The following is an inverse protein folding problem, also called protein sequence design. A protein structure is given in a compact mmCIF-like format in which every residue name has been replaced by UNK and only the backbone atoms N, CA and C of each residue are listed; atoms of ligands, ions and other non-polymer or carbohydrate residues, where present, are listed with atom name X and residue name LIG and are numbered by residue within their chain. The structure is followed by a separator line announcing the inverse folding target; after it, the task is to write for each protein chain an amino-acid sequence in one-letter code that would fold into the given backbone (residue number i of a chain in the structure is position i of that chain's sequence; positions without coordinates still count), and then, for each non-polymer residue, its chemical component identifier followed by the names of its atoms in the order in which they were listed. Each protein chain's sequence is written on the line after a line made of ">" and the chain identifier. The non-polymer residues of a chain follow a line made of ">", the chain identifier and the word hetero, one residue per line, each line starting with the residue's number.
data_IF_475970707208
#
_entry.id   IF_475970707208
#
_cell.length_a   1.000
_cell.length_b   1.000
_cell.length_c   1.000
_cell.angle_alpha   90.00
_cell.angle_beta   90.00
_cell.angle_gamma   90.00
#
_symmetry.space_group_name_H-M   'P 1'
#
loop_
_entity.id
_entity.type
_entity.pdbx_description
1 polymer ?
#
# COMPACT_ATOMS: atom_id res chain seq x y z
N UNK A 1 3.39 60.02 -24.91
CA UNK A 1 5.11 60.71 -24.65
C UNK A 1 5.55 60.11 -23.72
N UNK A 2 5.00 60.34 -22.13
CA UNK A 2 5.39 59.23 -21.16
C UNK A 2 6.29 58.40 -20.93
N UNK A 3 5.13 57.20 -21.16
CA UNK A 3 5.65 55.72 -21.48
C UNK A 3 6.29 55.35 -22.62
N UNK A 4 6.99 56.40 -23.61
CA UNK A 4 7.79 56.26 -24.51
C UNK A 4 9.41 56.27 -23.80
N UNK A 5 9.05 57.47 -22.74
CA UNK A 5 10.42 57.77 -21.98
C UNK A 5 10.86 57.05 -21.31
N UNK A 6 9.90 56.50 -20.46
CA UNK A 6 10.04 55.41 -19.37
C UNK A 6 10.21 54.54 -19.99
N UNK A 7 9.75 53.63 -21.36
CA UNK A 7 10.86 52.91 -21.13
C UNK A 7 12.25 52.92 -22.16
N UNK A 8 12.24 54.01 -23.04
CA UNK A 8 13.35 54.28 -22.99
C UNK A 8 14.65 54.45 -22.05
N UNK A 9 14.26 54.72 -20.94
CA UNK A 9 15.20 55.05 -19.07
C UNK A 9 15.33 53.59 -19.23
N UNK A 10 14.43 52.94 -18.82
CA UNK A 10 14.27 51.36 -18.47
C UNK A 10 15.03 50.41 -19.25
N UNK A 11 15.32 50.50 -20.59
CA UNK A 11 16.30 50.40 -21.90
C UNK A 11 17.67 50.32 -21.24
N UNK A 12 17.94 51.49 -21.22
CA UNK A 12 19.02 52.24 -20.88
C UNK A 12 19.60 51.99 -19.50
N UNK A 13 18.97 51.68 -18.63
CA UNK A 13 19.04 51.07 -17.06
C UNK A 13 19.29 49.56 -17.42
N UNK A 14 18.98 48.87 -18.01
CA UNK A 14 19.31 47.57 -18.92
C UNK A 14 20.64 46.92 -19.13
N UNK A 15 20.77 47.83 -20.11
CA UNK A 15 22.17 47.86 -21.22
C UNK A 15 22.87 48.37 -19.84
N UNK A 16 22.95 49.51 -19.20
CA UNK A 16 24.21 49.47 -18.56
C UNK A 16 24.70 48.15 -17.46
N UNK A 17 23.17 47.60 -16.52
CA UNK A 17 23.42 47.00 -15.80
C UNK A 17 24.10 45.38 -16.71
N UNK A 18 23.98 45.21 -17.86
CA UNK A 18 24.29 44.38 -18.98
C UNK A 18 25.76 45.06 -19.02
N UNK A 19 26.16 45.78 -19.08
CA UNK A 19 27.87 46.29 -19.46
C UNK A 19 28.70 45.71 -18.31
N UNK A 20 27.86 46.20 -16.94
CA UNK A 20 28.24 45.87 -15.46
C UNK A 20 28.96 44.34 -15.47
N UNK A 21 27.85 44.05 -15.86
CA UNK A 21 27.87 42.14 -15.82
C UNK A 21 28.93 41.43 -16.42
N UNK A 22 28.99 42.31 -17.78
CA UNK A 22 30.02 42.09 -18.98
C UNK A 22 31.45 42.67 -18.42
N UNK A 23 31.59 43.56 -17.68
CA UNK A 23 33.01 43.88 -17.47
C UNK A 23 33.42 43.40 -16.27
N UNK A 24 32.53 43.07 -15.39
CA UNK A 24 32.62 41.92 -14.17
C UNK A 24 33.02 40.31 -14.85
N UNK A 25 32.59 39.60 -15.71
CA UNK A 25 33.02 38.73 -16.08
C UNK A 25 33.82 38.65 -16.80
N UNK A 26 34.45 39.52 -17.74
CA UNK A 26 35.80 39.84 -18.45
C UNK A 26 36.92 39.76 -17.31
N UNK A 27 36.78 40.29 -16.30
CA UNK A 27 37.36 40.98 -15.49
C UNK A 27 37.90 39.49 -14.91
N UNK A 28 36.99 37.91 -14.20
CA UNK A 28 36.77 37.52 -13.69
C UNK A 28 37.39 36.39 -14.37
N UNK A 29 37.22 36.35 -16.04
CA UNK A 29 38.43 35.40 -17.19
C UNK A 29 39.36 35.89 -16.92
N UNK A 30 39.77 37.14 -16.80
CA UNK A 30 41.01 37.52 -17.08
C UNK A 30 41.96 36.94 -15.64
N UNK A 31 41.19 37.18 -14.23
CA UNK A 31 41.95 36.74 -13.00
C UNK A 31 41.46 35.33 -13.47
N UNK A 32 40.79 34.60 -13.77
CA UNK A 32 40.93 33.34 -13.94
C UNK A 32 41.91 32.79 -15.07
N UNK A 33 42.22 33.35 -16.00
CA UNK A 33 43.21 33.35 -16.99
C UNK A 33 44.37 33.38 -16.54
N UNK A 34 44.78 34.32 -15.52
CA UNK A 34 46.45 34.47 -14.71
C UNK A 34 46.99 35.27 -15.66
N UNK A 35 47.45 36.49 -15.44
CA UNK A 35 48.37 37.04 -15.76
C UNK A 35 49.55 36.57 -15.89
N UNK A 36 49.98 35.71 -16.55
CA UNK A 36 51.40 35.21 -17.22
C UNK A 36 51.94 36.40 -17.76
N UNK A 37 53.04 36.96 -16.71
CA UNK A 37 53.88 37.77 -17.09
C UNK A 37 55.08 36.85 -18.09
N UNK A 38 55.52 37.76 -18.74
CA UNK A 38 56.45 36.84 -20.15
C UNK A 38 57.64 35.98 -19.92
N UNK A 39 57.90 36.05 -18.54
CA UNK A 39 59.55 36.17 -17.94
C UNK A 39 59.94 34.99 -17.14
N UNK A 40 58.71 33.93 -16.61
CA UNK A 40 58.44 32.40 -15.84
C UNK A 40 58.42 31.33 -16.89
N UNK A 41 57.93 31.45 -17.92
CA UNK A 41 57.18 30.64 -19.15
C UNK A 41 58.09 29.29 -19.40
N UNK A 42 59.50 29.29 -19.30
CA UNK A 42 60.31 28.47 -20.19
C UNK A 42 60.56 27.18 -19.02
N UNK A 43 60.65 27.69 -18.01
CA UNK A 43 60.69 27.25 -17.02
C UNK A 43 59.88 26.21 -16.56
N UNK A 44 58.46 26.78 -16.58
CA UNK A 44 57.09 26.54 -15.89
C UNK A 44 56.93 25.41 -17.23
N UNK A 45 56.54 25.95 -18.60
CA UNK A 45 56.26 25.01 -19.85
C UNK A 45 56.62 23.64 -19.92
N UNK A 46 57.68 23.63 -19.42
CA UNK A 46 58.87 22.22 -19.63
C UNK A 46 58.02 21.57 -18.35
N UNK A 47 57.73 21.79 -17.46
CA UNK A 47 57.39 20.87 -15.85
C UNK A 47 55.89 20.40 -15.86
N UNK A 48 55.23 21.67 -16.79
CA UNK A 48 53.56 21.59 -17.20
C UNK A 48 53.71 20.36 -18.29
N UNK A 49 54.35 20.40 -19.50
CA UNK A 49 54.70 19.15 -20.27
C UNK A 49 54.91 18.17 -19.72
N UNK A 50 55.65 18.07 -18.79
CA UNK A 50 56.20 16.34 -17.67
C UNK A 50 55.33 16.15 -17.10
N UNK A 51 54.52 16.79 -16.19
CA UNK A 51 53.61 16.76 -15.74
C UNK A 51 51.97 15.85 -16.46
N UNK A 52 51.61 16.42 -17.69
CA UNK A 52 51.10 16.18 -18.46
C UNK A 52 51.21 15.13 -19.09
N UNK A 53 52.48 14.38 -19.28
CA UNK A 53 53.20 13.06 -19.47
C UNK A 53 52.95 12.38 -18.92
N UNK A 54 53.14 12.49 -17.08
CA UNK A 54 53.56 11.94 -15.94
C UNK A 54 51.82 10.87 -15.67
N UNK A 55 50.92 12.42 -15.79
CA UNK A 55 49.48 12.30 -15.30
C UNK A 55 48.80 11.22 -16.67
N UNK A 56 48.61 11.85 -17.90
CA UNK A 56 48.36 10.43 -19.05
C UNK A 56 49.11 9.11 -18.86
N UNK A 57 50.03 9.12 -18.07
CA UNK A 57 50.62 7.72 -17.94
C UNK A 57 50.00 6.83 -16.49
N UNK A 58 49.56 7.59 -15.34
CA UNK A 58 48.94 7.56 -14.46
C UNK A 58 47.66 6.99 -14.59
N UNK A 59 46.74 8.33 -15.33
CA UNK A 59 45.64 7.89 -15.90
C UNK A 59 45.54 6.51 -16.70
N UNK A 60 46.16 6.40 -17.73
CA UNK A 60 46.37 5.19 -18.39
C UNK A 60 46.46 3.90 -17.30
N UNK A 61 47.30 3.29 -15.99
CA UNK A 61 47.81 3.21 -15.42
C UNK A 61 46.48 2.93 -14.25
N UNK A 62 45.77 3.55 -13.76
CA UNK A 62 44.40 3.74 -12.96
C UNK A 62 43.21 2.86 -13.79
N UNK A 63 43.56 3.24 -15.32
CA UNK A 63 42.11 2.76 -16.21
C UNK A 63 42.40 1.04 -16.17
N UNK A 64 43.62 1.13 -16.53
CA UNK A 64 44.27 -0.30 -16.39
C UNK A 64 43.92 -1.24 -14.95
N UNK A 65 43.75 -0.44 -14.10
CA UNK A 65 43.96 -1.07 -12.76
C UNK A 65 42.42 -1.04 -12.29
N UNK A 66 41.32 -0.11 -12.88
CA UNK A 66 40.10 -0.31 -12.62
C UNK A 66 39.66 -1.25 -13.42
N UNK A 67 40.02 -1.39 -14.82
CA UNK A 67 39.23 -2.34 -15.44
C UNK A 67 40.00 -3.50 -15.86
N UNK A 68 40.83 -4.09 -14.52
CA UNK A 68 41.33 -5.19 -14.00
C UNK A 68 41.05 -5.47 -12.63
N UNK A 69 40.49 -4.82 -11.61
CA UNK A 69 40.17 -4.87 -10.23
C UNK A 69 38.80 -5.25 -10.37
N UNK A 70 38.02 -4.55 -10.74
CA UNK A 70 36.41 -5.16 -11.06
C UNK A 70 35.54 -4.96 -12.27
N UNK A 71 35.84 -5.84 -13.20
CA UNK A 71 34.84 -5.65 -14.57
C UNK A 71 33.77 -5.87 -14.48
N UNK A 72 33.30 -6.79 -13.16
CA UNK A 72 32.21 -6.87 -12.87
C UNK A 72 31.51 -6.05 -12.36
N UNK A 73 31.28 -5.28 -11.75
CA UNK A 73 31.04 -3.61 -10.74
C UNK A 73 30.71 -2.73 -11.74
N UNK A 74 31.66 -2.90 -13.29
CA UNK A 74 31.65 -1.55 -14.12
C UNK A 74 30.62 -2.07 -14.95
N UNK A 75 30.79 -3.53 -15.32
CA UNK A 75 29.44 -4.01 -16.42
C UNK A 75 27.74 -4.48 -15.26
N UNK A 76 27.87 -4.49 -13.86
CA UNK A 76 26.63 -4.52 -13.73
C UNK A 76 25.93 -2.76 -13.19
N UNK A 77 26.92 -1.75 -13.04
CA UNK A 77 26.34 -0.52 -12.83
C UNK A 77 25.91 0.43 -14.32
N UNK A 78 27.22 -0.52 -15.26
CA UNK A 78 26.77 0.18 -16.92
C UNK A 78 25.55 -0.57 -17.45
N UNK A 79 25.39 -1.89 -16.96
CA UNK A 79 23.61 -2.83 -16.98
C UNK A 79 22.59 -1.96 -16.73
N UNK A 80 22.62 -1.73 -15.27
CA UNK A 80 21.85 -1.04 -14.52
C UNK A 80 21.23 0.18 -15.01
N UNK A 81 22.49 1.51 -15.91
CA UNK A 81 22.34 2.71 -16.40
C UNK A 81 21.26 2.06 -17.97
N UNK A 82 21.24 1.24 -18.31
CA UNK A 82 20.79 1.11 -20.06
C UNK A 82 19.85 0.33 -19.36
N UNK A 83 19.03 -0.37 -18.09
CA UNK A 83 17.83 -0.88 -18.03
C UNK A 83 16.57 0.02 -18.64
N UNK A 84 15.58 -0.55 -19.18
CA UNK A 84 14.19 0.57 -19.36
C UNK A 84 13.42 0.14 -18.01
N UNK A 85 12.70 1.38 -17.96
CA UNK A 85 12.25 1.91 -17.00
C UNK A 85 11.26 0.69 -16.40
N UNK A 86 10.37 0.00 -17.02
CA UNK A 86 9.40 -1.06 -16.73
C UNK A 86 10.72 -2.27 -15.94
N UNK A 87 11.68 -2.33 -16.36
CA UNK A 87 12.28 -3.29 -16.18
C UNK A 87 12.75 -3.12 -14.79
N UNK A 88 13.54 -2.01 -14.35
CA UNK A 88 13.83 -1.14 -13.45
C UNK A 88 12.60 -1.16 -12.22
N UNK A 89 11.57 -1.03 -12.62
CA UNK A 89 10.84 -1.35 -11.57
C UNK A 89 9.94 -2.69 -11.34
N UNK A 90 10.23 -3.29 -12.02
CA UNK A 90 10.14 -5.05 -11.80
C UNK A 90 11.20 -5.40 -11.03
N UNK A 91 12.27 -4.99 -10.81
CA UNK A 91 13.15 -5.24 -9.96
C UNK A 91 13.50 -4.24 -9.01
N UNK A 92 12.83 -3.64 -8.99
CA UNK A 92 12.66 -2.84 -7.55
C UNK A 92 14.13 -2.21 -7.37
N UNK A 93 14.66 -1.17 -8.00
CA UNK A 93 15.52 -0.69 -8.52
C UNK A 93 15.37 0.69 -8.47
N UNK A 94 15.63 1.50 -7.00
CA UNK A 94 15.11 2.87 -6.14
C UNK A 94 16.02 3.70 -7.31
N UNK A 95 14.73 4.43 -7.82
CA UNK A 95 15.00 5.52 -9.09
C UNK A 95 15.70 6.43 -8.69
N UNK A 96 17.30 6.91 -8.70
CA UNK A 96 18.34 7.85 -8.43
C UNK A 96 17.72 8.76 -8.94
N UNK A 97 16.49 9.41 -9.60
CA UNK A 97 16.34 10.83 -10.10
C UNK A 97 15.81 11.12 -8.66
N UNK A 98 16.83 12.60 -7.89
CA UNK A 98 16.89 13.41 -7.19
C UNK A 98 15.57 14.43 -7.60
N UNK A 99 14.33 14.07 -6.91
CA UNK A 99 13.38 14.82 -6.86
C UNK A 99 13.98 16.06 -6.28
N UNK A 100 13.92 17.39 -6.56
CA UNK A 100 13.99 18.97 -5.76
C UNK A 100 12.92 18.84 -4.94
N UNK A 101 11.66 17.91 -4.59
CA UNK A 101 10.57 18.28 -3.85
C UNK A 101 10.65 16.93 -2.52
N UNK A 102 10.52 17.32 -1.55
CA UNK A 102 10.57 16.54 -0.13
C UNK A 102 9.76 15.08 -0.76
N UNK A 103 10.66 14.47 -0.59
CA UNK A 103 10.08 13.02 -0.97
C UNK A 103 8.77 12.19 -0.12
N UNK A 104 7.52 11.72 -0.53
CA UNK A 104 6.37 11.66 0.93
C UNK A 104 6.67 10.52 0.36
N UNK A 105 5.97 9.63 1.42
CA UNK A 105 5.80 8.58 1.80
C UNK A 105 4.46 7.89 0.61
N UNK A 106 4.20 7.13 -0.25
CA UNK A 106 2.69 7.62 -0.72
C UNK A 106 1.79 6.49 -0.11
N UNK A 107 2.13 5.83 0.81
CA UNK A 107 1.59 4.56 2.24
C UNK A 107 0.57 5.87 3.29
N UNK A 108 1.63 6.95 3.21
CA UNK A 108 0.67 8.01 3.71
C UNK A 108 -0.15 8.71 3.63
N UNK A 109 -0.05 8.98 1.91
CA UNK A 109 -1.54 9.83 1.44
C UNK A 109 -2.70 8.95 0.94
N UNK A 110 -2.84 7.20 1.05
CA UNK A 110 -3.97 6.89 0.84
C UNK A 110 -4.19 6.29 2.07
N UNK A 111 -3.86 7.18 3.64
CA UNK A 111 -4.51 6.62 4.82
C UNK A 111 -6.36 7.64 5.08
N UNK A 112 -7.50 7.13 4.96
CA UNK A 112 -8.55 8.12 5.10
C UNK A 112 -8.62 8.45 6.49
N UNK A 113 -7.39 8.02 7.51
CA UNK A 113 -7.72 8.23 8.93
C UNK A 113 -7.10 9.60 9.30
N UNK A 114 -8.29 10.75 9.19
CA UNK A 114 -7.76 12.30 9.47
C UNK A 114 -8.95 13.10 9.00
N UNK A 115 -9.79 12.84 8.12
CA UNK A 115 -11.04 13.27 7.87
C UNK A 115 -12.33 13.05 8.97
N UNK A 116 -12.41 11.85 9.32
CA UNK A 116 -13.32 11.61 9.71
C UNK A 116 -12.95 10.84 11.37
N UNK A 117 -12.05 11.62 11.70
CA UNK A 117 -11.56 11.37 13.46
C UNK A 117 -11.97 12.55 14.01
N UNK A 118 -12.90 13.63 13.68
CA UNK A 118 -12.75 15.12 14.54
C UNK A 118 -13.50 15.14 15.41
N UNK A 119 -13.56 15.98 16.79
CA UNK A 119 -14.26 16.31 17.90
C UNK A 119 -15.11 16.72 17.09
N UNK A 120 -16.23 16.08 17.19
CA UNK A 120 -17.86 16.61 16.77
C UNK A 120 -18.35 17.22 17.77
N UNK A 121 -17.54 18.58 17.95
CA UNK A 121 -18.38 19.48 18.79
C UNK A 121 -18.96 19.74 19.91
N UNK A 122 -18.56 18.63 20.47
CA UNK A 122 -19.17 18.49 22.48
C UNK A 122 -20.28 17.78 22.20
N UNK A 123 -20.77 17.06 21.10
CA UNK A 123 -22.04 16.30 21.55
C UNK A 123 -21.43 15.10 22.10
N UNK A 124 -21.93 14.98 23.58
CA UNK A 124 -21.43 13.88 25.00
C UNK A 124 -22.15 12.77 24.29
N UNK A 125 -23.13 12.71 23.63
CA UNK A 125 -23.98 11.08 23.12
C UNK A 125 -23.43 10.83 21.82
N UNK A 126 -21.92 11.23 20.87
CA UNK A 126 -21.31 10.37 20.48
C UNK A 126 -20.51 9.76 21.10
N UNK A 127 -20.67 8.66 21.11
CA UNK A 127 -19.29 7.55 22.13
C UNK A 127 -18.43 7.58 21.78
N UNK A 128 -17.58 8.29 20.93
CA UNK A 128 -16.33 7.86 19.94
C UNK A 128 -15.25 8.36 20.69
N UNK A 129 -15.04 7.94 22.17
CA UNK A 129 -14.00 7.61 23.46
C UNK A 129 -12.46 7.21 22.79
N UNK A 130 -13.28 6.11 21.65
CA UNK A 130 -11.86 5.60 21.04
C UNK A 130 -11.85 5.18 19.76
N UNK A 131 -10.50 5.73 19.35
CA UNK A 131 -10.22 5.47 17.61
C UNK A 131 -10.61 4.46 17.10
N UNK A 132 -10.39 3.54 17.87
CA UNK A 132 -10.17 1.73 17.49
C UNK A 132 -11.12 0.96 18.02
N UNK A 133 -11.83 0.14 17.55
CA UNK A 133 -13.02 -1.12 18.36
C UNK A 133 -11.91 -2.09 19.45
N UNK A 134 -12.24 -2.21 20.56
CA UNK A 134 -11.19 -3.35 21.35
C UNK A 134 -11.25 -4.60 20.72
N UNK A 135 -11.90 -5.05 19.64
CA UNK A 135 -11.53 -6.44 19.38
C UNK A 135 -11.18 -5.84 17.04
N UNK A 136 -10.15 -6.07 16.57
CA UNK A 136 -10.06 -6.20 15.11
C UNK A 136 -10.89 -7.39 14.84
N UNK A 137 -11.72 -8.55 15.27
CA UNK A 137 -12.75 -9.25 14.55
C UNK A 137 -13.14 -9.06 13.69
N UNK A 138 -13.96 -7.49 13.27
CA UNK A 138 -14.78 -7.28 11.97
C UNK A 138 -14.13 -7.17 10.97
N UNK A 139 -12.55 -6.94 10.87
CA UNK A 139 -11.70 -6.87 9.39
C UNK A 139 -11.11 -8.23 8.97
N UNK A 140 -11.21 -9.11 10.80
CA UNK A 140 -10.71 -10.23 10.59
C UNK A 140 -11.60 -11.60 10.26
N UNK A 141 -12.54 -10.91 10.35
CA UNK A 141 -14.05 -11.99 10.23
C UNK A 141 -14.23 -12.29 8.62
N UNK A 142 -13.95 -11.26 7.70
CA UNK A 142 -13.81 -10.91 6.25
C UNK A 142 -12.69 -12.27 5.51
N UNK A 143 -11.93 -12.76 6.37
CA UNK A 143 -10.56 -13.48 6.07
C UNK A 143 -10.84 -14.69 6.90
N UNK A 144 -11.74 -14.95 7.94
CA UNK A 144 -11.62 -16.03 8.52
C UNK A 144 -12.32 -17.32 7.69
N UNK A 145 -13.04 -17.29 6.83
CA UNK A 145 -13.06 -18.36 5.73
C UNK A 145 -13.69 -17.37 4.43
N UNK A 146 -12.82 -17.62 3.49
CA UNK A 146 -12.69 -17.24 2.01
C UNK A 146 -12.98 -18.31 1.14
N UNK A 147 -13.17 -19.26 0.77
CA UNK A 147 -12.65 -20.34 0.48
C UNK A 147 -13.28 -19.91 -1.57
N UNK A 148 -11.34 -19.80 -1.73
CA UNK A 148 -10.74 -19.11 -3.20
C UNK A 148 -10.72 -20.20 -4.65
N UNK A 149 -12.02 -20.77 -4.79
CA UNK A 149 -11.88 -22.06 -5.92
C UNK A 149 -10.59 -21.33 -6.88
N UNK A 150 -10.02 -20.18 -7.06
CA UNK A 150 -8.61 -20.14 -8.12
C UNK A 150 -8.07 -20.02 -7.35
N UNK A 151 -7.49 -20.38 -6.22
CA UNK A 151 -6.47 -20.36 -5.37
C UNK A 151 -5.81 -21.64 -5.24
N UNK A 152 -6.60 -22.47 -5.03
CA UNK A 152 -5.83 -24.06 -4.91
C UNK A 152 -6.16 -24.37 -6.26
N UNK A 153 -6.69 -24.23 -7.31
CA UNK A 153 -6.35 -24.01 -8.97
C UNK A 153 -4.95 -24.51 -9.55
N UNK A 154 -4.24 -23.41 -9.16
CA UNK A 154 -3.28 -23.24 -9.46
C UNK A 154 -2.00 -24.06 -8.66
N UNK A 155 -2.50 -24.44 -7.28
CA UNK A 155 -1.37 -25.35 -5.95
C UNK A 155 -1.92 -26.37 -6.75
N UNK A 156 -2.97 -26.87 -6.88
CA UNK A 156 -3.25 -28.13 -6.20
C UNK A 156 -3.46 -29.33 -7.91
N UNK A 157 -3.79 -28.45 -9.16
CA UNK A 157 -4.12 -28.55 -10.74
C UNK A 157 -5.45 -29.27 -10.84
N UNK A 158 -5.94 -29.67 -11.74
CA UNK A 158 -7.20 -30.33 -11.90
C UNK A 158 -7.33 -31.21 -11.52
N UNK A 159 -5.95 -32.21 -11.02
CA UNK A 159 -6.56 -33.77 -10.88
C UNK A 159 -7.07 -33.75 -9.35
N UNK A 160 -7.33 -32.54 -8.78
CA UNK A 160 -8.17 -33.10 -7.46
C UNK A 160 -9.58 -33.39 -7.64
N UNK A 161 -10.07 -32.70 -8.81
CA UNK A 161 -11.65 -32.14 -9.36
C UNK A 161 -11.62 -33.43 -10.04
N UNK A 162 -10.51 -34.07 -10.54
CA UNK A 162 -11.06 -35.40 -11.59
C UNK A 162 -10.84 -36.50 -10.64
N UNK A 163 -9.93 -36.59 -9.88
CA UNK A 163 -10.26 -37.59 -8.36
C UNK A 163 -11.13 -37.62 -7.77
N UNK A 164 -12.16 -36.48 -7.29
CA UNK A 164 -12.92 -36.44 -6.77
C UNK A 164 -14.53 -37.20 -7.33
N UNK A 165 -14.07 -36.99 -8.73
CA UNK A 165 -15.61 -37.53 -9.77
C UNK A 165 -15.26 -38.82 -9.91
N UNK A 166 -14.13 -39.55 -9.80
CA UNK A 166 -13.65 -40.73 -9.82
C UNK A 166 -14.46 -41.36 -8.55
N UNK A 167 -15.45 -41.74 -8.28
CA UNK A 167 -15.64 -42.61 -7.36
C UNK A 167 -15.03 -43.98 -6.95
N UNK A 168 -13.57 -43.90 -7.05
CA UNK A 168 -12.33 -44.74 -7.01
C UNK A 168 -12.23 -45.43 -5.56
N UNK A 169 -12.65 -44.73 -4.54
CA UNK A 169 -12.87 -44.64 -3.23
C UNK A 169 -13.87 -45.56 -2.74
N UNK A 170 -14.05 -46.31 -2.77
CA UNK A 170 -15.13 -46.98 -2.10
C UNK A 170 -14.73 -48.25 -1.34
N UNK A 171 -14.41 -47.71 -0.06
CA UNK A 171 -13.74 -48.28 1.16
C UNK A 171 -14.50 -49.50 1.59
N UNK A 172 -13.58 -50.78 1.11
CA UNK A 172 -14.42 -52.59 1.31
C UNK A 172 -14.99 -52.72 2.97
N UNK A 173 -14.43 -51.56 4.26
CA UNK A 173 -15.25 -52.02 5.16
C UNK A 173 -15.87 -50.61 5.61
N UNK A 174 -17.37 -50.43 5.84
CA UNK A 174 -17.74 -49.49 6.15
C UNK A 174 -18.04 -49.36 7.08
N UNK A 175 -17.43 -47.93 8.26
CA UNK A 175 -18.43 -47.71 9.33
C UNK A 175 -19.57 -48.20 9.94
N UNK A 176 -19.67 -49.15 10.69
CA UNK A 176 -21.11 -49.37 11.32
C UNK A 176 -21.86 -48.27 11.84
N UNK A 177 -22.61 -47.06 10.81
CA UNK A 177 -23.58 -46.73 11.13
C UNK A 177 -23.75 -45.61 10.19
N UNK A 178 -22.59 -45.82 8.64
CA UNK A 178 -22.84 -45.08 7.68
C UNK A 178 -23.20 -45.65 6.47
N UNK A 179 -24.89 -46.09 6.77
CA UNK A 179 -25.31 -46.18 5.69
C UNK A 179 -25.97 -45.23 4.70
N UNK A 180 -25.14 -45.63 3.63
CA UNK A 180 -25.31 -44.57 2.04
C UNK A 180 -26.55 -44.49 1.25
N UNK A 181 -27.28 -45.64 1.91
CA UNK A 181 -28.69 -46.01 1.46
C UNK A 181 -29.85 -44.78 2.16
N UNK A 182 -29.76 -44.68 3.19
CA UNK A 182 -30.62 -43.12 3.61
C UNK A 182 -30.25 -42.05 2.99
N UNK A 183 -31.46 -42.26 2.44
CA UNK A 183 -32.38 -40.93 1.61
C UNK A 183 -31.66 -39.76 2.75
N UNK A 184 -31.72 -38.59 1.60
CA UNK A 184 -30.71 -37.03 1.88
C UNK A 184 -31.42 -36.56 2.84
N UNK A 185 -30.79 -35.95 3.87
CA UNK A 185 -30.78 -34.98 4.82
C UNK A 185 -31.62 -33.99 5.00
N UNK A 186 -33.01 -34.54 4.71
CA UNK A 186 -34.35 -33.69 5.28
C UNK A 186 -35.07 -34.23 5.86
N UNK A 187 -34.94 -34.00 7.35
CA UNK A 187 -35.62 -34.16 8.13
C UNK A 187 -34.59 -33.94 9.50
N UNK A 188 -35.21 -33.46 10.81
CA UNK A 188 -34.49 -32.80 12.18
C UNK A 188 -33.54 -34.02 12.69
N UNK A 189 -32.78 -33.54 12.51
CA UNK A 189 -31.45 -34.26 13.32
C UNK A 189 -32.54 -35.21 14.10
N UNK A 190 -31.95 -36.78 13.81
CA UNK A 190 -31.83 -37.34 14.72
C UNK A 190 -30.75 -37.83 15.66
N UNK A 191 -31.03 -37.88 17.15
CA UNK A 191 -29.65 -38.14 17.83
C UNK A 191 -29.78 -39.80 18.15
N UNK A 192 -29.00 -40.53 18.71
CA UNK A 192 -28.95 -41.57 19.37
C UNK A 192 -29.26 -41.81 20.83
N UNK A 193 -30.16 -42.89 20.92
CA UNK A 193 -30.90 -42.77 22.33
C UNK A 193 -30.17 -42.55 23.64
N UNK A 194 -30.28 -41.78 24.05
CA UNK A 194 -29.91 -40.62 25.03
C UNK A 194 -29.60 -42.12 26.44
N UNK A 195 -27.90 -42.39 26.16
CA UNK A 195 -27.65 -42.95 26.96
C UNK A 195 -27.72 -42.95 28.46
N UNK A 196 -28.36 -41.24 28.74
CA UNK A 196 -28.23 -40.89 30.24
C UNK A 196 -29.46 -41.16 30.52
N UNK A 197 -31.15 -40.86 29.64
CA UNK A 197 -32.12 -41.43 29.92
C UNK A 197 -32.76 -39.18 30.32
N UNK A 198 -32.19 -38.40 30.16
CA UNK A 198 -32.24 -36.93 30.47
C UNK A 198 -33.70 -37.14 29.58
N UNK A 199 -33.94 -37.44 28.43
CA UNK A 199 -35.07 -37.21 27.60
C UNK A 199 -36.67 -37.42 28.84
N UNK A 200 -36.50 -39.27 29.09
CA UNK A 200 -37.17 -39.20 29.53
C UNK A 200 -37.57 -38.44 31.07
N UNK A 201 -36.50 -38.18 31.61
CA UNK A 201 -36.64 -37.48 32.95
C UNK A 201 -37.40 -35.80 32.59
N UNK A 202 -37.06 -34.90 31.23
CA UNK A 202 -37.01 -33.91 30.68
C UNK A 202 -38.74 -34.32 30.60
N UNK A 203 -39.25 -35.49 29.99
CA UNK A 203 -40.58 -35.46 29.23
C UNK A 203 -41.40 -35.90 31.18
N UNK A 204 -40.79 -36.52 31.54
CA UNK A 204 -41.29 -36.55 33.59
C UNK A 204 -41.80 -35.04 34.48
N UNK A 205 -40.70 -34.52 34.20
CA UNK A 205 -40.66 -32.85 34.68
C UNK A 205 -41.29 -32.23 33.69
N UNK A 206 -41.94 -32.17 32.91
CA UNK A 206 -43.10 -31.48 32.01
C UNK A 206 -43.86 -31.88 32.20
N UNK A 207 -44.99 -33.39 32.77
CA UNK A 207 -45.92 -33.70 32.84
C UNK A 207 -46.07 -33.21 34.38
N UNK A 208 -45.23 -33.02 35.35
CA UNK A 208 -45.23 -32.60 36.90
C UNK A 208 -45.13 -31.25 36.66
N UNK A 209 -44.51 -30.66 36.35
CA UNK A 209 -44.50 -28.57 36.30
C UNK A 209 -45.42 -28.25 35.65
N UNK A 210 -46.61 -28.86 35.29
CA UNK A 210 -48.04 -27.87 34.38
C UNK A 210 -49.40 -27.73 35.81
N UNK A 211 -48.83 -26.51 36.55
CA UNK A 211 -50.00 -25.85 37.34
C UNK A 211 -49.66 -25.10 38.32
N UNK A 212 -49.76 -23.70 37.80
CA UNK A 212 -49.95 -22.37 38.37
C UNK A 212 -48.91 -21.52 39.22
N UNK A 213 -49.26 -20.33 38.00
CA UNK A 213 -49.47 -18.72 38.86
C UNK A 213 -49.76 -17.88 37.53
N UNK A 214 -50.87 -16.93 38.52
CA UNK A 214 -51.56 -15.84 37.59
C UNK A 214 -50.64 -14.81 37.23
N UNK A 215 -50.99 -14.09 35.97
CA UNK A 215 -50.34 -12.59 35.66
C UNK A 215 -51.32 -11.91 36.05
N UNK A 216 -50.38 -11.18 37.10
CA UNK A 216 -51.10 -9.81 37.74
C UNK A 216 -50.08 -8.85 36.87
N UNK A 217 -50.57 -8.08 35.67
CA UNK A 217 -50.17 -7.04 34.90
C UNK A 217 -51.29 -6.22 34.41
N UNK A 218 -51.95 -5.30 35.56
CA UNK A 218 -53.01 -4.31 35.44
C UNK A 218 -52.74 -3.65 34.28
N UNK A 219 -53.39 -2.81 33.12
CA UNK A 219 -53.02 -2.28 31.87
C UNK A 219 -54.57 -1.21 31.69
N UNK A 220 -55.11 -0.20 32.24
CA UNK A 220 -56.74 -0.09 31.92
C UNK A 220 -56.73 0.16 30.17
N UNK A 221 -57.74 -0.34 29.76
CA UNK A 221 -57.93 0.21 28.43
C UNK A 221 -59.26 1.82 28.41
N UNK A 222 -58.30 2.55 28.09
CA UNK A 222 -59.51 3.74 27.38
C UNK A 222 -59.35 3.66 25.85
N UNK A 223 -60.89 3.27 25.41
CA UNK A 223 -61.13 3.25 24.25
C UNK A 223 -61.91 4.92 24.18
N UNK A 224 -62.09 5.62 23.45
CA UNK A 224 -62.69 7.17 22.97
C UNK A 224 -62.88 6.57 21.74
N UNK A 225 -64.49 6.70 21.11
CA UNK A 225 -64.19 6.49 19.47
C UNK A 225 -64.57 7.78 19.12
N UNK A 226 -63.97 8.01 17.51
CA UNK A 226 -64.37 9.21 16.91
C UNK A 226 -63.36 8.99 16.06
N UNK A 227 -63.35 8.03 14.48
CA UNK A 227 -64.39 9.21 13.56
C UNK A 227 -64.05 8.85 11.98
N UNK A 228 -64.82 8.85 11.36
CA UNK A 228 -64.20 9.63 9.61
C UNK A 228 -62.74 9.26 8.74
N UNK A 229 -62.93 8.04 8.07
CA UNK A 229 -63.33 8.51 6.65
C UNK A 229 -62.15 8.97 5.79
N UNK A 230 -61.50 8.67 5.08
CA UNK A 230 -60.83 9.06 3.43
C UNK A 230 -59.61 9.89 3.80
N UNK A 231 -58.10 9.94 2.84
CA UNK A 231 -58.51 9.50 1.81
C UNK A 231 -57.21 9.43 1.05
N UNK A 232 -57.14 8.10 -0.07
CA UNK A 232 -55.90 8.03 -1.19
C UNK A 232 -55.49 9.67 -1.43
N UNK A 233 -54.39 9.58 -2.02
CA UNK A 233 -53.44 9.98 -2.64
C UNK A 233 -51.97 9.24 -2.78
#
# INVERSE_FOLDING_TARGET
>A
MRAQVERKMAQKEKEKHEEKLREMAQKARERRAGIKTHVEKEDGEARERDEIRHDRRKERQHDRNLSRAAPDKRSKLQRNENRDISEVIALGVPNPRNSNEVQYDQRLFNQSKGMDSGFAGGEDEIYNVYDQAWRGGKDMAQSIYRPSKNLDKDMYGDDLEARIKTNRFVPDKEFSGSDRRQRGREGPVQFEEDPFGLDKFLEEAKQHGGSKRPSDSSRPKEHEHEGKKRRKE
#
